data_IF_514300680183
#
_entry.id   IF_514300680183
#
_cell.length_a   1.000
_cell.length_b   1.000
_cell.length_c   1.000
_cell.angle_alpha   90.00
_cell.angle_beta   90.00
_cell.angle_gamma   90.00
#
_symmetry.space_group_name_H-M   'P 1'
#
loop_
_entity.id
_entity.type
_entity.pdbx_description
1 polymer ?
#
# COMPACT_ATOMS: atom_id res chain seq x y z
N UNK A 1 -23.62 16.66 5.04
CA UNK A 1 -22.73 16.42 5.33
C UNK A 1 -21.76 17.43 4.62
N UNK A 2 -20.59 17.85 5.21
CA UNK A 2 -20.04 18.66 5.05
C UNK A 2 -18.94 17.83 3.98
N UNK A 3 -18.38 18.91 3.21
CA UNK A 3 -17.69 18.47 2.00
C UNK A 3 -16.07 17.77 2.58
N UNK A 4 -15.53 18.64 3.36
CA UNK A 4 -14.55 17.79 4.24
C UNK A 4 -14.49 16.07 5.02
N UNK A 5 -15.94 16.12 4.84
CA UNK A 5 -16.44 14.63 5.16
C UNK A 5 -16.15 13.67 4.38
N UNK A 6 -17.26 14.21 3.21
CA UNK A 6 -16.59 13.42 2.06
C UNK A 6 -15.14 13.50 1.43
N UNK A 7 -14.40 13.69 1.54
CA UNK A 7 -12.94 13.99 1.03
C UNK A 7 -12.23 12.93 2.19
N UNK A 8 -12.54 13.05 3.31
CA UNK A 8 -11.77 11.84 3.98
C UNK A 8 -12.51 10.54 4.13
N UNK A 9 -13.69 10.46 4.09
CA UNK A 9 -14.35 9.31 3.43
C UNK A 9 -13.64 8.64 2.26
N UNK A 10 -13.08 9.21 1.15
CA UNK A 10 -12.72 8.96 -0.27
C UNK A 10 -11.31 8.86 -0.33
N UNK A 11 -10.95 9.60 1.07
CA UNK A 11 -9.05 9.50 1.08
C UNK A 11 -8.92 7.75 2.04
N UNK A 12 -9.83 7.54 2.93
CA UNK A 12 -9.85 6.68 3.41
C UNK A 12 -10.09 5.39 2.47
N UNK A 13 -10.81 5.17 1.37
CA UNK A 13 -11.40 4.27 0.52
C UNK A 13 -10.51 3.98 -0.38
N UNK A 14 -9.36 5.05 -0.95
CA UNK A 14 -8.33 4.94 -1.52
C UNK A 14 -7.15 4.64 -0.72
N UNK A 15 -7.00 4.32 0.58
CA UNK A 15 -5.91 3.62 1.22
C UNK A 15 -6.44 1.95 1.35
N UNK A 16 -8.10 2.03 1.92
CA UNK A 16 -8.68 0.65 1.84
C UNK A 16 -8.06 0.01 0.40
N UNK A 17 -8.11 0.44 -0.47
CA UNK A 17 -8.02 -0.30 -1.87
C UNK A 17 -7.02 -0.15 -2.14
N UNK A 18 -5.73 0.28 -1.86
CA UNK A 18 -4.34 0.32 -1.74
C UNK A 18 -3.99 -0.68 -1.48
N UNK A 19 -4.27 -0.84 0.31
CA UNK A 19 -4.28 -1.81 1.25
C UNK A 19 -4.08 -3.65 0.36
N UNK A 20 -5.29 -3.69 -0.14
CA UNK A 20 -6.07 -4.87 -0.64
C UNK A 20 -5.40 -5.41 -1.15
N UNK A 21 -4.84 -4.51 -2.80
CA UNK A 21 -3.90 -4.92 -3.66
C UNK A 21 -2.84 -5.11 -2.93
N UNK A 22 -2.10 -4.35 -2.48
CA UNK A 22 -0.67 -4.59 -1.74
C UNK A 22 -0.43 -5.80 -0.90
N UNK A 23 -1.66 -6.27 -0.27
CA UNK A 23 -2.04 -7.47 0.71
C UNK A 23 -2.06 -8.43 -0.83
N UNK A 24 -2.87 -8.46 -1.62
CA UNK A 24 -3.13 -9.76 -2.57
C UNK A 24 -1.22 -10.00 -2.93
N UNK A 25 -0.77 -8.84 -3.04
CA UNK A 25 0.35 -9.15 -4.02
C UNK A 25 1.65 -9.82 -3.24
N UNK A 26 1.24 -9.12 -1.47
CA UNK A 26 2.22 -9.80 -0.72
C UNK A 26 2.07 -11.19 -0.18
N UNK A 27 0.70 -11.39 0.14
CA UNK A 27 0.32 -13.34 0.04
C UNK A 27 0.83 -14.14 -0.99
N UNK A 28 0.84 -13.40 -2.62
CA UNK A 28 1.26 -14.00 -3.96
C UNK A 28 2.46 -14.50 -4.01
N UNK A 29 3.61 -13.61 -3.50
CA UNK A 29 4.60 -13.62 -3.36
C UNK A 29 5.03 -14.82 -2.65
N UNK A 30 4.44 -14.52 -1.23
CA UNK A 30 5.00 -15.78 -0.50
C UNK A 30 3.96 -16.59 -0.30
N UNK A 31 2.94 -17.04 -1.32
CA UNK A 31 2.50 -18.50 -1.22
C UNK A 31 3.50 -19.83 -1.05
N UNK A 32 4.38 -19.61 -2.41
CA UNK A 32 5.48 -20.59 -2.85
C UNK A 32 6.68 -19.85 -3.58
N UNK A 33 7.56 -19.78 -2.79
CA UNK A 33 8.87 -19.33 -2.83
C UNK A 33 9.54 -19.97 -4.00
N UNK A 34 10.22 -18.54 -4.94
CA UNK A 34 10.30 -18.54 -6.62
C UNK A 34 9.41 -19.61 -7.54
N UNK A 35 8.18 -19.02 -7.31
CA UNK A 35 7.58 -19.70 -8.39
C UNK A 35 7.23 -18.66 -9.17
N UNK A 36 7.68 -18.33 -10.23
CA UNK A 36 7.57 -17.48 -11.48
C UNK A 36 6.09 -17.18 -11.77
N UNK A 37 5.44 -18.41 -11.63
CA UNK A 37 4.07 -17.61 -11.58
C UNK A 37 3.72 -17.01 -11.10
N UNK A 38 3.57 -17.13 -9.83
CA UNK A 38 3.56 -16.56 -8.52
C UNK A 38 3.94 -15.34 -7.97
N UNK A 39 5.26 -15.07 -8.85
CA UNK A 39 6.05 -13.84 -8.76
C UNK A 39 5.58 -12.57 -10.52
N UNK A 40 5.11 -13.76 -10.86
CA UNK A 40 4.79 -12.40 -12.37
C UNK A 40 3.32 -12.20 -11.67
N UNK A 41 2.00 -12.85 -11.14
CA UNK A 41 0.88 -12.24 -10.67
C UNK A 41 0.73 -11.40 -9.91
N UNK A 42 2.41 -11.50 -8.40
CA UNK A 42 2.31 -10.75 -7.48
C UNK A 42 2.99 -9.70 -7.91
N UNK A 43 3.72 -9.20 -9.07
CA UNK A 43 4.30 -8.04 -9.60
C UNK A 43 2.71 -7.04 -10.18
N UNK A 44 2.09 -7.77 -10.68
CA UNK A 44 1.00 -7.40 -10.91
C UNK A 44 -0.11 -6.73 -10.44
N UNK A 45 -0.22 -7.73 -9.30
CA UNK A 45 -1.09 -7.22 -7.99
C UNK A 45 -0.46 -5.71 -7.39
N UNK A 46 1.04 -5.85 -7.49
CA UNK A 46 1.66 -4.31 -6.54
C UNK A 46 1.71 -3.67 -7.58
N UNK A 47 1.47 -3.49 -8.95
CA UNK A 47 1.10 -2.61 -9.90
C UNK A 47 -0.28 -1.92 -9.69
N UNK A 48 -1.11 -2.60 -9.46
CA UNK A 48 -2.51 -2.50 -8.87
C UNK A 48 -2.50 -1.24 -7.83
N UNK A 49 -1.45 -2.26 -7.12
CA UNK A 49 -1.40 -0.97 -5.53
C UNK A 49 -1.05 0.04 -6.35
N UNK A 50 0.24 0.04 -6.59
CA UNK A 50 1.08 1.73 -7.03
C UNK A 50 0.18 2.63 -8.02
N UNK A 51 -0.98 2.12 -8.36
CA UNK A 51 -2.10 2.74 -9.72
C UNK A 51 -3.09 3.72 -8.47
N UNK A 52 -3.57 2.45 -7.41
CA UNK A 52 -4.37 3.21 -6.38
C UNK A 52 -3.72 4.27 -5.49
N UNK A 53 -2.54 3.40 -5.13
CA UNK A 53 -1.45 4.73 -4.03
C UNK A 53 -1.10 6.02 -5.09
N UNK A 54 -1.17 5.95 -6.02
CA UNK A 54 -0.70 7.61 -7.39
C UNK A 54 -1.38 8.11 -6.77
N UNK A 55 -3.04 7.53 -7.02
CA UNK A 55 -4.79 8.27 -7.29
C UNK A 55 -4.44 8.84 -5.41
N UNK A 56 -4.35 8.17 -4.82
CA UNK A 56 -4.39 8.29 -3.70
C UNK A 56 -3.35 9.55 -2.75
N UNK A 57 -2.21 9.77 -3.66
CA UNK A 57 -1.10 10.33 -3.40
C UNK A 57 -1.47 12.00 -4.18
N UNK A 58 -2.20 11.85 -5.58
CA UNK A 58 -2.68 13.08 -6.23
C UNK A 58 -3.80 13.58 -5.16
N UNK A 59 -4.66 12.68 -4.39
CA UNK A 59 -5.76 13.43 -4.01
C UNK A 59 -5.52 13.61 -2.51
N UNK A 60 -4.33 13.30 -1.98
CA UNK A 60 -4.31 13.69 -0.59
C UNK A 60 -3.77 15.64 -0.83
N UNK A 61 -2.54 15.76 -1.53
CA UNK A 61 -1.94 16.62 -1.77
C UNK A 61 -3.01 18.03 -2.17
N UNK A 62 -3.80 17.64 -3.61
CA UNK A 62 -4.61 18.16 -4.25
C UNK A 62 -5.54 18.80 -3.51
N UNK A 63 -5.76 18.20 -2.00
CA UNK A 63 -6.61 18.39 -1.36
C UNK A 63 -6.04 19.09 0.89
N UNK A 64 -5.51 19.15 0.68
CA UNK A 64 -4.33 19.79 1.98
C UNK A 64 -4.97 20.06 3.08
N UNK A 65 -5.44 21.18 2.75
CA UNK A 65 -6.63 22.18 3.84
C UNK A 65 -7.14 21.30 4.47
N UNK A 66 -7.76 20.35 3.86
CA UNK A 66 -8.78 19.41 4.22
C UNK A 66 -8.78 17.82 5.02
N UNK A 67 -7.51 17.33 4.33
CA UNK A 67 -7.06 15.97 4.83
C UNK A 67 -5.52 16.02 5.43
N UNK A 68 -4.91 17.17 5.61
CA UNK A 68 -3.89 17.10 5.90
C UNK A 68 -4.01 16.44 7.65
N UNK A 69 -2.73 15.30 7.57
CA UNK A 69 -2.99 13.95 8.81
C UNK A 69 -1.97 13.23 8.88
N UNK A 70 -0.92 13.51 9.51
CA UNK A 70 0.49 12.86 9.74
C UNK A 70 0.26 11.20 9.66
N UNK A 71 -0.82 10.87 9.83
CA UNK A 71 -0.88 9.31 9.40
C UNK A 71 -1.28 8.66 8.21
N UNK A 72 -1.84 9.78 7.11
CA UNK A 72 -1.91 9.59 5.87
C UNK A 72 -0.22 9.52 5.13
N UNK A 73 0.50 10.60 5.74
CA UNK A 73 1.81 10.89 5.40
C UNK A 73 2.65 9.46 5.49
N UNK A 74 2.48 8.91 6.78
CA UNK A 74 3.09 7.88 7.14
C UNK A 74 2.63 6.18 6.29
N UNK A 75 1.28 6.29 5.73
CA UNK A 75 1.00 5.48 4.93
C UNK A 75 1.25 5.71 3.55
N UNK A 76 1.61 6.80 3.21
CA UNK A 76 2.16 6.94 2.08
C UNK A 76 3.53 6.77 1.77
N UNK A 77 4.34 6.97 3.06
CA UNK A 77 5.99 6.69 3.50
C UNK A 77 5.63 5.43 3.49
N UNK A 78 5.30 4.25 4.49
CA UNK A 78 5.49 2.89 4.61
C UNK A 78 5.08 2.01 3.05
N UNK A 79 3.84 2.49 2.58
CA UNK A 79 3.87 2.05 1.50
C UNK A 79 5.12 2.03 0.06
N UNK A 80 5.58 3.19 0.15
CA UNK A 80 7.13 3.66 -1.04
C UNK A 80 8.07 2.68 -0.63
N UNK A 81 8.28 2.63 0.71
CA UNK A 81 9.08 1.37 1.13
C UNK A 81 8.82 -0.09 1.12
N UNK A 82 8.18 -0.26 1.15
CA UNK A 82 7.32 -1.60 1.09
C UNK A 82 7.19 -1.85 -0.83
N UNK A 83 7.43 -1.26 -1.29
CA UNK A 83 6.76 -1.52 -2.88
C UNK A 83 7.85 -1.48 -3.35
N UNK A 84 8.89 -0.84 -2.99
CA UNK A 84 10.45 -0.05 -3.30
C UNK A 84 11.10 -1.43 -3.20
N UNK A 85 11.01 -2.19 -1.99
CA UNK A 85 11.78 -3.66 -0.98
C UNK A 85 10.91 -4.71 -2.13
N UNK A 86 9.77 -4.60 -2.32
CA UNK A 86 8.99 -5.89 -3.24
C UNK A 86 9.66 -6.14 -4.41
N UNK A 87 9.61 -5.00 -5.07
CA UNK A 87 10.46 -4.93 -6.39
C UNK A 87 11.90 -4.99 -6.15
N UNK A 88 12.49 -4.83 -5.19
CA UNK A 88 13.95 -5.25 -5.41
C UNK A 88 14.17 -6.66 -4.85
N UNK A 89 13.02 -7.39 -3.80
CA UNK A 89 13.34 -9.15 -4.05
C UNK A 89 12.70 -9.62 -5.17
N UNK A 90 12.05 -9.26 -5.86
CA UNK A 90 11.50 -9.77 -7.19
C UNK A 90 12.68 -9.57 -8.21
N UNK A 91 13.21 -8.75 -8.33
CA UNK A 91 14.15 -8.23 -9.03
C UNK A 91 15.84 -9.28 -9.25
N UNK A 92 15.85 -9.49 -7.50
CA UNK A 92 17.36 -9.64 -7.13
C UNK A 92 17.32 -11.20 -6.17
N UNK A 93 16.18 -11.05 -6.01
CA UNK A 93 15.62 -12.53 -4.80
C UNK A 93 16.36 -12.63 -3.71
N UNK A 94 16.75 -11.46 -3.08
CA UNK A 94 17.19 -10.99 -2.17
C UNK A 94 16.91 -11.15 -0.47
N UNK A 95 15.65 -10.76 -0.44
CA UNK A 95 14.67 -11.32 1.13
C UNK A 95 13.62 -11.11 1.38
N UNK A 96 12.84 -12.31 0.90
CA UNK A 96 11.21 -12.36 1.73
C UNK A 96 10.95 -11.73 3.03
N UNK A 97 11.98 -12.07 4.07
CA UNK A 97 11.81 -11.70 5.31
C UNK A 97 12.11 -10.03 5.62
N UNK A 98 12.63 -9.48 4.25
CA UNK A 98 12.79 -7.84 4.32
C UNK A 98 11.38 -6.94 3.81
N UNK A 99 11.24 -8.00 3.11
CA UNK A 99 9.53 -7.51 2.38
C UNK A 99 8.34 -7.74 3.21
N UNK A 100 8.46 -8.94 4.45
CA UNK A 100 7.39 -9.12 4.93
C UNK A 100 7.59 -8.28 6.25
N UNK A 101 8.75 -7.59 7.11
CA UNK A 101 8.57 -6.29 7.49
C UNK A 101 8.12 -5.01 7.24
N UNK A 102 8.70 -4.69 6.11
CA UNK A 102 8.56 -3.56 5.39
C UNK A 102 6.68 -3.73 4.88
N UNK A 103 6.07 -4.71 4.58
CA UNK A 103 4.55 -4.94 4.07
C UNK A 103 3.79 -4.76 6.35
N UNK A 104 4.32 -5.81 7.05
CA UNK A 104 3.67 -5.09 8.47
C UNK A 104 4.03 -3.91 8.76
N UNK A 105 4.63 -3.07 8.70
CA UNK A 105 5.10 -1.70 8.87
C UNK A 105 3.71 -0.86 8.68
N UNK A 106 3.91 -1.43 6.43
CA UNK A 106 2.60 -0.63 5.84
C UNK A 106 1.18 -0.59 6.49
N UNK A 107 1.33 -2.57 6.98
CA UNK A 107 -0.31 -2.49 7.32
C UNK A 107 -0.62 -2.09 8.65
N UNK A 108 0.34 -2.20 9.57
CA UNK A 108 0.30 -0.93 10.87
C UNK A 108 -0.25 0.27 10.60
N UNK A 109 0.59 1.11 9.76
CA UNK A 109 -0.02 2.63 9.31
C UNK A 109 -1.13 2.33 9.43
N UNK A 110 -1.70 1.71 8.47
CA UNK A 110 -3.13 1.42 7.81
C UNK A 110 -4.29 1.41 8.72
N UNK A 111 -3.57 0.22 9.87
CA UNK A 111 -4.48 -0.19 11.04
C UNK A 111 -4.66 1.53 11.85
N UNK A 112 -3.64 2.08 12.00
CA UNK A 112 -3.70 2.95 12.75
C UNK A 112 -4.54 4.42 12.67
N UNK A 113 -4.78 4.48 10.98
CA UNK A 113 -5.93 5.28 10.33
C UNK A 113 -7.61 5.03 10.51
N UNK A 114 -7.42 3.61 9.76
CA UNK A 114 -8.70 3.71 9.57
C UNK A 114 -9.32 2.08 10.47
N UNK A 115 -8.45 1.61 11.77
CA UNK A 115 -9.28 0.62 12.33
C UNK A 115 -8.86 -0.91 12.00
N UNK A 116 -9.66 -1.44 12.20
CA UNK A 116 -9.80 -2.76 11.48
C UNK A 116 -10.13 -2.92 10.07
N UNK A 117 -8.97 -3.55 9.34
CA UNK A 117 -8.94 -3.99 8.26
C UNK A 117 -9.06 -5.98 7.82
#
# INVERSE_FOLDING_TARGET
MSDSIRLVELAKSLIKETFIYAQDAHEFLFKDYRNEKNEFISGILLNRAISSYTCLKSFYYSNLNELEDSRVEDILHTFDTFSNEFLNNLSSGHSHQWTDIEFEAFKKSVVDLIGDI
#
